data_IF_327708593601
#
_entry.id   IF_327708593601
#
_cell.length_a   1.000
_cell.length_b   1.000
_cell.length_c   1.000
_cell.angle_alpha   90.00
_cell.angle_beta   90.00
_cell.angle_gamma   90.00
#
_symmetry.space_group_name_H-M   'P 1'
#
loop_
_entity.id
_entity.type
_entity.pdbx_description
1 polymer ?
#
# COMPACT_ATOMS: atom_id res chain seq x y z
N UNK A 1 28.66 3.53 -8.63
CA UNK A 1 28.03 2.07 -8.84
C UNK A 1 26.26 2.32 -9.36
N UNK A 2 25.70 2.61 -10.13
CA UNK A 2 24.33 2.82 -10.61
C UNK A 2 23.40 1.52 -10.42
N UNK A 3 22.57 2.16 -9.52
CA UNK A 3 21.50 1.87 -8.60
C UNK A 3 20.42 1.76 -9.51
N UNK A 4 20.20 2.79 -10.25
CA UNK A 4 19.20 2.99 -11.02
C UNK A 4 19.10 3.23 -12.54
N UNK A 5 17.90 3.03 -13.49
CA UNK A 5 18.45 3.84 -14.95
C UNK A 5 16.93 4.70 -15.32
N UNK A 6 16.94 5.33 -15.86
CA UNK A 6 16.05 6.52 -15.77
C UNK A 6 14.61 5.81 -17.05
N UNK A 7 13.58 6.45 -16.91
CA UNK A 7 12.41 5.75 -17.37
C UNK A 7 12.59 6.82 -19.20
N UNK A 8 11.96 6.21 -19.98
CA UNK A 8 11.82 7.00 -21.33
C UNK A 8 10.55 8.27 -21.46
N UNK A 9 10.79 9.02 -22.22
CA UNK A 9 9.64 9.84 -22.13
C UNK A 9 8.30 9.21 -22.84
N UNK A 10 7.93 8.31 -23.27
CA UNK A 10 6.98 7.70 -23.72
C UNK A 10 6.52 6.68 -22.05
N UNK A 11 7.55 6.17 -22.36
CA UNK A 11 7.26 5.34 -20.43
C UNK A 11 6.77 6.33 -19.72
N UNK A 12 7.25 7.49 -19.37
CA UNK A 12 6.51 8.52 -18.26
C UNK A 12 5.24 9.07 -18.47
N UNK A 13 4.96 9.06 -19.91
CA UNK A 13 3.81 9.47 -20.32
C UNK A 13 2.96 8.51 -20.25
N UNK A 14 3.15 7.16 -20.92
CA UNK A 14 1.85 6.31 -20.33
C UNK A 14 1.61 5.97 -19.00
N UNK A 15 2.78 6.46 -17.97
CA UNK A 15 2.09 6.03 -16.77
C UNK A 15 1.53 7.05 -16.35
N UNK A 16 1.71 8.36 -16.44
CA UNK A 16 1.08 9.03 -16.47
C UNK A 16 -0.48 8.99 -17.09
N UNK A 17 -0.82 8.22 -17.72
CA UNK A 17 -2.10 8.42 -18.78
C UNK A 17 -3.14 7.14 -17.87
N UNK A 18 -2.10 6.28 -16.99
CA UNK A 18 -2.75 4.94 -16.50
C UNK A 18 -3.06 5.45 -15.06
N UNK A 19 -2.53 6.59 -14.39
CA UNK A 19 -2.80 6.71 -12.83
C UNK A 19 -3.71 8.11 -12.89
N UNK A 20 -4.33 8.77 -14.10
CA UNK A 20 -4.99 9.59 -14.55
C UNK A 20 -6.63 8.71 -14.52
N UNK A 21 -6.61 7.18 -15.32
CA UNK A 21 -7.35 6.76 -15.56
C UNK A 21 -7.84 5.87 -14.21
N UNK A 22 -6.84 5.33 -13.78
CA UNK A 22 -7.28 4.64 -12.17
C UNK A 22 -7.36 5.61 -11.03
N UNK A 23 -7.22 6.87 -11.07
CA UNK A 23 -7.88 7.46 -10.53
C UNK A 23 -9.28 7.70 -10.11
N UNK A 24 -9.61 8.34 -11.88
CA UNK A 24 -11.11 8.45 -12.11
C UNK A 24 -11.55 6.89 -11.84
N UNK A 25 -10.96 5.66 -11.88
CA UNK A 25 -11.77 4.34 -11.72
C UNK A 25 -11.97 4.33 -10.23
N UNK A 26 -11.27 4.67 -9.37
CA UNK A 26 -10.71 4.65 -7.83
C UNK A 26 -12.15 5.73 -7.25
N UNK A 27 -12.14 6.61 -7.78
CA UNK A 27 -13.05 8.25 -7.60
C UNK A 27 -15.06 7.21 -7.66
N UNK A 28 -15.11 6.71 -9.17
CA UNK A 28 -15.98 6.40 -9.14
C UNK A 28 -16.43 5.00 -8.37
N UNK A 29 -15.32 3.61 -8.02
CA UNK A 29 -15.86 3.05 -7.34
C UNK A 29 -16.16 3.29 -6.15
N UNK A 30 -15.57 4.32 -5.52
CA UNK A 30 -15.18 5.13 -3.69
C UNK A 30 -17.28 5.50 -4.19
N UNK A 31 -17.67 6.35 -5.15
CA UNK A 31 -18.99 6.80 -4.66
C UNK A 31 -20.13 5.61 -4.85
N UNK A 32 -20.03 4.68 -5.55
CA UNK A 32 -20.43 2.94 -5.91
C UNK A 32 -20.54 2.73 -4.48
N UNK A 33 -19.32 3.05 -3.71
CA UNK A 33 -19.26 2.12 -2.58
C UNK A 33 -20.17 2.89 -1.38
N UNK A 34 -19.83 4.08 -1.46
CA UNK A 34 -20.55 4.73 -0.22
C UNK A 34 -21.57 5.58 -0.35
N UNK A 35 -22.24 5.90 -1.93
CA UNK A 35 -23.67 6.09 -2.08
C UNK A 35 -24.56 5.78 -2.02
N UNK A 36 -24.54 4.18 -2.91
CA UNK A 36 -25.34 3.69 -3.56
C UNK A 36 -24.82 1.99 -2.99
N UNK A 37 -24.37 1.90 -1.76
CA UNK A 37 -24.07 0.70 -1.34
C UNK A 37 -24.97 -0.06 -0.54
N UNK A 38 -25.55 -1.30 -1.08
CA UNK A 38 -27.16 -1.83 -0.05
C UNK A 38 -27.97 -2.01 -1.18
N UNK A 39 -29.04 -1.98 -1.08
CA UNK A 39 -30.44 -1.94 -1.73
C UNK A 39 -31.53 -0.89 -1.27
N UNK A 40 -32.12 -0.60 -2.18
CA UNK A 40 -33.56 -0.09 -2.06
C UNK A 40 -34.92 -0.82 -2.62
N UNK A 41 -35.83 -0.86 -1.96
CA UNK A 41 -37.17 -1.37 -2.59
C UNK A 41 -38.25 -0.83 -1.49
N UNK A 42 -39.66 -0.97 -2.48
CA UNK A 42 -40.65 -1.14 -2.03
C UNK A 42 -41.00 -2.43 -1.54
N UNK A 43 -41.95 -1.71 -0.24
CA UNK A 43 -42.03 -3.26 0.76
C UNK A 43 -43.65 -2.25 0.69
N UNK A 44 -45.00 -3.43 1.04
CA UNK A 44 -46.05 -3.11 1.21
C UNK A 44 -46.23 -3.56 2.90
N UNK A 45 -46.92 -3.00 3.84
CA UNK A 45 -47.32 -2.68 4.82
C UNK A 45 -48.68 -2.53 5.26
N UNK A 46 -49.25 -3.54 5.35
CA UNK A 46 -51.04 -3.25 6.17
C UNK A 46 -51.66 -2.34 5.38
N UNK A 47 -51.11 -2.95 3.52
CA UNK A 47 -51.89 -2.09 2.48
C UNK A 47 -51.33 -1.03 1.88
N UNK A 48 -50.33 -0.40 2.78
CA UNK A 48 -49.73 1.17 1.99
C UNK A 48 -47.67 0.67 1.81
N UNK A 49 -47.62 0.99 0.81
CA UNK A 49 -46.52 1.32 0.32
C UNK A 49 -45.34 2.22 0.69
N UNK A 50 -43.93 1.33 1.31
CA UNK A 50 -43.39 1.95 2.26
C UNK A 50 -42.08 1.82 1.50
N UNK A 51 -41.14 2.75 1.09
CA UNK A 51 -39.65 2.58 1.05
C UNK A 51 -38.30 1.92 1.73
N UNK A 52 -37.61 1.24 1.29
CA UNK A 52 -36.99 0.88 2.74
C UNK A 52 -35.51 0.96 1.84
N UNK A 53 -34.49 1.14 2.68
CA UNK A 53 -33.15 1.31 2.50
C UNK A 53 -31.99 0.05 3.07
N UNK A 54 -31.93 -0.97 2.24
CA UNK A 54 -30.76 -1.90 3.16
C UNK A 54 -29.46 -1.20 3.07
N UNK A 55 -29.24 -1.17 4.20
CA UNK A 55 -27.17 -0.82 4.72
C UNK A 55 -26.81 -2.61 4.56
N UNK A 56 -25.84 -2.26 5.59
CA UNK A 56 -25.13 -3.80 5.50
C UNK A 56 -25.56 -5.33 5.53
N UNK A 57 -26.87 -4.93 6.58
CA UNK A 57 -26.85 -6.18 7.27
C UNK A 57 -29.25 -5.59 7.65
N UNK A 58 -29.24 -4.68 7.84
CA UNK A 58 -30.52 -4.10 8.24
C UNK A 58 -31.31 -3.25 7.30
N UNK A 59 -32.53 -3.28 7.33
CA UNK A 59 -33.38 -2.68 5.84
C UNK A 59 -34.13 -1.58 7.46
N UNK A 60 -34.25 -0.29 6.75
CA UNK A 60 -34.87 0.92 7.82
C UNK A 60 -35.59 1.28 6.55
N UNK A 61 -36.75 1.72 7.10
CA UNK A 61 -38.26 2.70 6.41
C UNK A 61 -37.54 3.71 5.98
N UNK A 62 -37.60 4.29 5.17
CA UNK A 62 -37.90 5.91 4.64
C UNK A 62 -38.57 6.69 4.07
N UNK A 63 -39.97 5.74 4.70
CA UNK A 63 -41.60 6.46 4.92
C UNK A 63 -42.15 5.88 3.55
N UNK A 64 -43.89 6.52 3.64
CA UNK A 64 -44.39 5.75 2.83
C UNK A 64 -44.25 6.12 0.98
N UNK A 65 -44.69 5.74 0.63
CA UNK A 65 -45.06 6.35 -0.70
C UNK A 65 -45.17 7.47 -1.17
N UNK A 66 -44.59 8.63 -1.53
CA UNK A 66 -45.17 10.12 -2.22
C UNK A 66 -43.99 10.33 -3.05
N UNK A 67 -44.22 11.54 -3.97
CA UNK A 67 -43.34 11.86 -4.49
C UNK A 67 -41.67 11.93 -4.27
N UNK A 68 -41.38 12.32 -3.23
CA UNK A 68 -40.30 12.29 -2.11
C UNK A 68 -39.33 10.92 -2.44
N UNK A 69 -40.45 10.27 -2.35
CA UNK A 69 -39.52 8.51 -1.36
C UNK A 69 -39.64 7.92 -3.15
N UNK A 70 -40.34 8.32 -4.34
CA UNK A 70 -40.47 7.78 -5.45
C UNK A 70 -39.00 8.09 -6.30
N UNK A 71 -39.00 10.05 -5.89
CA UNK A 71 -37.63 10.10 -6.16
C UNK A 71 -36.59 10.15 -6.10
N UNK A 72 -36.39 9.89 -4.31
CA UNK A 72 -35.32 8.53 -4.30
C UNK A 72 -34.96 7.98 -4.42
N UNK A 73 -36.14 6.45 -4.69
CA UNK A 73 -35.84 5.67 -5.32
C UNK A 73 -35.36 5.98 -6.83
N UNK A 74 -35.79 6.41 -7.45
CA UNK A 74 -35.21 6.36 -8.99
C UNK A 74 -33.83 7.17 -8.88
N UNK A 75 -33.61 8.00 -7.92
CA UNK A 75 -31.95 8.33 -7.72
C UNK A 75 -31.13 7.63 -7.89
N UNK A 76 -31.84 6.41 -6.50
CA UNK A 76 -30.68 5.32 -6.15
C UNK A 76 -30.43 4.51 -7.11
N UNK A 77 -31.03 4.35 -8.23
CA UNK A 77 -31.15 3.17 -8.92
C UNK A 77 -30.25 3.89 -9.93
N UNK A 78 -31.05 4.69 -10.72
CA UNK A 78 -30.71 5.15 -12.30
C UNK A 78 -28.78 5.56 -11.75
N UNK A 79 -28.42 6.32 -10.58
CA UNK A 79 -27.06 6.58 -10.44
C UNK A 79 -26.50 5.29 -10.09
N UNK A 80 -27.05 4.58 -9.31
CA UNK A 80 -26.00 3.23 -9.09
C UNK A 80 -26.17 2.88 -10.31
N UNK A 81 -26.72 2.47 -11.35
CA UNK A 81 -26.70 1.82 -12.75
C UNK A 81 -25.79 2.49 -13.40
N UNK A 82 -25.74 3.75 -13.29
CA UNK A 82 -24.75 4.81 -14.41
C UNK A 82 -23.23 4.82 -13.66
N UNK A 83 -23.29 4.54 -12.62
CA UNK A 83 -22.12 4.22 -11.84
C UNK A 83 -21.53 3.43 -12.34
N UNK A 84 -21.91 2.30 -12.39
CA UNK A 84 -22.30 0.73 -12.87
C UNK A 84 -21.14 0.75 -14.11
N UNK A 85 -22.15 1.44 -14.91
CA UNK A 85 -21.66 1.25 -16.68
C UNK A 85 -20.50 2.12 -16.44
N UNK A 86 -20.30 3.12 -15.86
CA UNK A 86 -18.88 3.47 -15.70
C UNK A 86 -17.62 3.32 -15.80
N UNK A 87 -17.87 3.01 -14.23
CA UNK A 87 -17.03 1.46 -13.86
C UNK A 87 -16.34 0.76 -14.83
N UNK A 88 -17.64 0.37 -15.66
CA UNK A 88 -17.46 -1.01 -16.28
C UNK A 88 -16.61 -0.78 -17.75
N UNK A 89 -16.84 0.49 -18.19
CA UNK A 89 -15.97 1.34 -19.15
C UNK A 89 -14.30 1.91 -18.65
N UNK A 90 -14.65 1.77 -17.40
CA UNK A 90 -13.26 2.75 -16.84
C UNK A 90 -12.27 1.00 -16.90
N UNK A 91 -12.87 0.02 -16.16
CA UNK A 91 -12.65 -1.14 -16.52
C UNK A 91 -11.79 -1.91 -17.39
N UNK A 92 -12.61 -1.77 -18.44
CA UNK A 92 -12.25 -2.35 -20.19
C UNK A 92 -10.70 -1.14 -20.26
N UNK A 93 -11.02 0.13 -20.29
CA UNK A 93 -9.62 1.26 -20.91
C UNK A 93 -8.05 0.41 -19.64
N UNK A 94 -8.71 -0.21 -18.39
CA UNK A 94 -7.73 -0.49 -17.59
C UNK A 94 -7.09 -1.52 -17.99
N UNK A 95 -7.66 -2.09 -18.71
CA UNK A 95 -7.32 -3.60 -19.35
C UNK A 95 -6.45 -3.46 -20.17
N UNK A 96 -7.06 -2.50 -21.15
CA UNK A 96 -5.93 -2.14 -22.51
C UNK A 96 -4.76 -1.85 -22.24
N UNK A 97 -4.76 -1.02 -20.91
CA UNK A 97 -3.71 -0.17 -20.43
C UNK A 97 -2.58 -0.97 -20.00
N UNK A 98 -3.23 -2.11 -19.31
CA UNK A 98 -2.34 -2.93 -18.51
C UNK A 98 -1.43 -4.07 -19.39
N UNK A 99 -2.15 -3.96 -20.48
CA UNK A 99 -1.24 -4.88 -21.87
C UNK A 99 -0.35 -3.91 -22.55
N UNK A 100 -0.96 -2.61 -22.75
CA UNK A 100 0.42 -1.63 -23.35
C UNK A 100 1.29 -1.37 -21.99
N UNK A 101 1.34 -1.26 -21.00
CA UNK A 101 1.97 -1.40 -19.74
C UNK A 101 3.31 -2.76 -19.77
N UNK A 102 2.65 -3.09 -20.34
CA UNK A 102 3.51 -5.36 -19.93
C UNK A 102 4.30 -5.05 -21.04
N UNK A 103 3.93 -4.24 -22.27
CA UNK A 103 4.24 -4.05 -23.53
C UNK A 103 5.71 -3.17 -23.35
N UNK A 104 5.45 -2.02 -22.79
CA UNK A 104 6.64 -0.89 -22.62
C UNK A 104 7.22 -1.54 -21.05
N UNK A 105 7.22 -2.72 -20.64
CA UNK A 105 8.14 -3.15 -19.44
C UNK A 105 7.87 -2.38 -18.20
N UNK A 106 6.76 -1.56 -17.77
CA UNK A 106 6.36 -1.01 -16.75
C UNK A 106 5.92 -1.55 -15.50
N UNK A 107 5.22 -2.73 -15.72
CA UNK A 107 5.17 -3.53 -14.59
C UNK A 107 6.01 -4.24 -14.02
N UNK A 108 6.19 -4.19 -12.83
CA UNK A 108 7.65 -4.23 -11.77
C UNK A 108 7.57 -5.02 -10.76
N UNK A 109 6.43 -4.90 -10.04
CA UNK A 109 5.30 -5.15 -8.53
C UNK A 109 5.25 -6.44 -8.70
N UNK A 110 5.26 -7.74 -8.14
CA UNK A 110 5.06 -8.67 -8.19
C UNK A 110 3.61 -8.89 -7.94
N UNK A 111 3.21 -10.24 -8.85
CA UNK A 111 1.66 -10.35 -8.62
C UNK A 111 1.07 -11.06 -7.56
N UNK A 112 1.81 -11.49 -6.70
CA UNK A 112 1.49 -11.49 -5.40
C UNK A 112 1.09 -10.61 -4.46
N UNK A 113 2.34 -9.38 -4.20
CA UNK A 113 2.65 -8.49 -3.60
C UNK A 113 1.39 -7.51 -4.06
N UNK A 114 0.57 -7.21 -5.39
CA UNK A 114 0.35 -6.74 -5.71
C UNK A 114 -1.28 -7.03 -5.37
N UNK A 115 -1.88 -8.03 -5.39
CA UNK A 115 -3.08 -9.10 -5.00
C UNK A 115 -3.53 -8.31 -3.53
N UNK A 116 -1.97 -9.08 -2.82
CA UNK A 116 -2.08 -8.31 -0.99
C UNK A 116 -2.39 -7.21 -1.30
N UNK A 117 -2.02 -5.96 -1.15
CA UNK A 117 -2.21 -4.81 -1.52
C UNK A 117 -3.39 -4.61 -2.35
N UNK A 118 -3.83 -4.95 -3.47
CA UNK A 118 -5.55 -4.69 -3.39
C UNK A 118 -6.40 -5.02 -2.79
N UNK A 119 -6.30 -6.47 -2.32
CA UNK A 119 -7.27 -6.81 -1.13
C UNK A 119 -7.02 -6.19 0.49
N UNK A 120 -6.05 -5.35 0.33
CA UNK A 120 -5.53 -4.41 1.83
C UNK A 120 -6.47 -3.52 1.38
N UNK A 121 -6.23 -2.95 0.39
CA UNK A 121 -6.94 -1.38 -0.30
C UNK A 121 -8.19 -1.63 0.29
N UNK A 122 -9.10 -2.67 -0.41
CA UNK A 122 -10.61 -2.98 -0.48
C UNK A 122 -11.37 -3.60 0.93
N UNK A 123 -10.31 -3.59 1.34
CA UNK A 123 -10.28 -3.49 3.68
C UNK A 123 -10.15 -2.41 4.02
N UNK A 124 -10.03 -1.27 3.02
CA UNK A 124 -9.52 -0.31 3.84
C UNK A 124 -8.31 -0.06 4.59
N UNK A 125 -7.08 -0.50 4.69
CA UNK A 125 -6.22 -0.91 5.89
C UNK A 125 -5.03 -0.30 5.20
N UNK A 126 -4.45 -0.32 3.74
CA UNK A 126 -3.84 0.52 3.59
C UNK A 126 -3.97 2.40 4.09
N UNK A 127 -3.10 2.67 4.42
CA UNK A 127 -2.65 4.36 4.62
C UNK A 127 -3.44 4.55 6.23
N UNK A 128 -4.12 3.40 6.94
CA UNK A 128 -5.46 3.66 7.66
C UNK A 128 -4.60 2.75 9.07
N UNK A 129 -3.75 1.82 8.80
CA UNK A 129 -3.95 0.79 9.74
C UNK A 129 -2.61 0.02 9.54
N UNK A 130 -2.16 0.08 8.44
CA UNK A 130 -1.48 -0.73 7.50
C UNK A 130 -0.84 0.13 6.59
N UNK A 131 1.04 0.34 6.76
CA UNK A 131 1.57 0.50 5.79
C UNK A 131 2.54 -0.13 5.06
N UNK A 132 2.92 -0.60 4.08
CA UNK A 132 4.34 -1.07 3.64
C UNK A 132 5.65 -0.22 3.78
N UNK A 133 6.67 -1.30 4.63
CA UNK A 133 7.66 -1.28 4.37
C UNK A 133 8.63 -1.55 3.69
N UNK A 134 10.05 -1.94 4.30
CA UNK A 134 11.17 -3.11 3.53
C UNK A 134 10.94 -2.60 1.85
N UNK A 135 11.07 -3.98 1.40
CA UNK A 135 11.84 -3.78 0.08
C UNK A 135 10.55 -3.05 -0.65
N UNK A 136 9.83 -3.80 -0.93
CA UNK A 136 8.59 -3.63 -1.84
C UNK A 136 8.04 -2.01 -1.39
N UNK A 137 8.34 -0.81 -0.69
CA UNK A 137 8.53 0.34 -0.56
C UNK A 137 9.66 0.88 -1.82
N UNK A 138 10.24 0.19 -2.47
CA UNK A 138 10.86 1.29 -3.23
C UNK A 138 10.34 1.09 -4.99
N UNK A 139 9.13 0.01 -4.99
CA UNK A 139 8.65 0.52 -6.40
C UNK A 139 7.83 1.44 -6.28
N UNK A 140 7.37 1.56 -4.95
CA UNK A 140 6.51 3.18 -4.83
C UNK A 140 7.21 4.38 -4.96
N UNK A 141 9.10 4.47 -4.69
CA UNK A 141 10.24 5.11 -4.74
C UNK A 141 10.90 5.17 -6.28
N UNK A 142 10.46 4.01 -7.01
CA UNK A 142 10.60 4.22 -8.78
C UNK A 142 9.71 5.00 -9.09
N UNK A 143 8.37 4.97 -8.60
CA UNK A 143 7.35 5.96 -9.06
C UNK A 143 7.91 7.27 -9.19
N UNK A 144 7.97 7.27 -7.97
CA UNK A 144 8.08 8.80 -7.75
C UNK A 144 9.52 9.77 -8.33
N UNK A 145 10.50 8.99 -8.00
CA UNK A 145 12.08 9.51 -8.99
C UNK A 145 11.57 9.50 -10.07
N UNK A 146 10.69 8.46 -11.02
CA UNK A 146 10.58 8.43 -12.63
C UNK A 146 11.69 7.66 -13.19
N UNK A 147 12.00 6.67 -12.45
CA UNK A 147 13.40 5.93 -12.66
C UNK A 147 12.96 4.36 -12.03
N UNK A 148 14.46 3.50 -12.69
CA UNK A 148 14.07 1.89 -12.38
C UNK A 148 15.24 1.64 -11.23
N UNK A 149 15.10 1.47 -10.21
CA UNK A 149 15.97 0.81 -9.23
C UNK A 149 16.14 -0.70 -10.10
N UNK A 150 17.74 -1.08 -9.25
CA UNK A 150 18.12 -2.30 -10.03
C UNK A 150 17.72 -3.39 -9.57
N UNK A 151 17.02 -4.42 -10.08
CA UNK A 151 16.40 -5.75 -9.70
C UNK A 151 17.25 -6.45 -9.23
N UNK A 152 18.15 -6.49 -8.12
CA UNK A 152 18.99 -7.16 -7.19
C UNK A 152 18.67 -6.11 -6.07
N UNK A 153 18.34 -4.95 -6.02
CA UNK A 153 17.82 -4.47 -4.81
C UNK A 153 16.42 -4.86 -4.53
N UNK A 154 15.84 -5.26 -5.04
CA UNK A 154 14.32 -5.14 -5.29
C UNK A 154 14.08 -7.12 -5.04
N UNK A 155 14.58 -8.30 -5.43
CA UNK A 155 13.94 -9.16 -5.09
C UNK A 155 13.98 -9.85 -3.90
N UNK A 156 12.28 -9.71 -3.68
CA UNK A 156 11.73 -10.36 -2.55
C UNK A 156 10.65 -11.26 -2.64
N UNK A 157 10.90 -12.13 -1.93
CA UNK A 157 9.77 -13.19 -1.85
C UNK A 157 8.92 -12.98 -0.69
N UNK A 158 9.20 -11.61 -0.03
CA UNK A 158 8.35 -11.31 1.03
C UNK A 158 7.28 -9.81 1.20
N UNK A 159 6.84 -9.57 1.81
CA UNK A 159 6.18 -8.28 2.30
C UNK A 159 5.88 -8.13 3.53
N UNK A 160 6.38 -7.15 4.13
CA UNK A 160 6.46 -6.51 5.32
C UNK A 160 5.21 -5.21 5.31
N UNK A 161 4.37 -5.64 6.43
CA UNK A 161 3.24 -5.07 6.62
C UNK A 161 3.64 -4.23 7.96
N UNK A 162 3.35 -2.59 7.99
CA UNK A 162 3.87 -2.11 9.42
C UNK A 162 2.33 -1.63 9.68
N UNK A 163 2.17 -2.05 11.02
CA UNK A 163 0.64 -1.55 11.61
C UNK A 163 1.06 -0.79 12.78
N UNK A 164 0.05 0.51 12.81
CA UNK A 164 0.00 1.40 13.44
C UNK A 164 -0.74 0.81 14.59
N UNK A 165 -0.58 0.56 15.52
CA UNK A 165 -1.14 -0.25 17.10
C UNK A 165 -2.03 1.16 17.70
N UNK A 166 -1.69 2.10 17.43
CA UNK A 166 -2.90 3.55 17.76
C UNK A 166 -4.45 3.88 16.95
N UNK A 167 -3.89 2.92 15.90
CA UNK A 167 -4.94 3.01 15.05
C UNK A 167 -6.19 2.59 15.72
N UNK A 168 -7.73 2.63 15.71
CA UNK A 168 -9.03 3.06 16.61
C UNK A 168 -9.46 1.67 15.66
N UNK A 169 -8.89 0.29 16.49
CA UNK A 169 -9.18 -1.34 16.26
C UNK A 169 -10.54 -1.66 16.06
N UNK A 170 -11.65 -0.53 16.95
CA UNK A 170 -12.78 -0.62 16.95
C UNK A 170 -13.42 -0.22 15.33
N UNK A 171 -13.30 0.61 15.23
CA UNK A 171 -13.55 1.31 13.49
C UNK A 171 -12.84 0.42 12.54
N UNK A 172 -11.75 -0.66 12.41
CA UNK A 172 -10.93 -1.16 11.26
C UNK A 172 -12.21 -2.45 11.16
N UNK A 173 -12.55 -2.73 12.68
CA UNK A 173 -12.94 -4.63 13.34
C UNK A 173 -14.54 -4.32 12.03
N UNK A 174 -15.29 -3.04 12.40
CA UNK A 174 -16.39 -3.23 11.07
C UNK A 174 -16.60 -3.49 9.58
N UNK A 175 -15.41 -3.57 8.79
CA UNK A 175 -14.84 -3.45 7.95
C UNK A 175 -14.10 -5.06 7.80
N UNK A 176 -13.59 -5.74 8.54
CA UNK A 176 -12.66 -6.61 8.69
C UNK A 176 -13.55 -8.01 8.94
N UNK A 177 -13.72 -8.85 8.66
CA UNK A 177 -14.41 -10.37 8.58
C UNK A 177 -13.96 -10.69 10.46
N UNK A 178 -14.30 -11.95 10.64
CA UNK A 178 -14.00 -12.84 11.90
C UNK A 178 -12.40 -13.83 11.61
N UNK A 179 -12.00 -13.62 10.18
CA UNK A 179 -10.98 -14.23 9.88
C UNK A 179 -9.92 -13.17 10.07
N UNK A 180 -10.23 -12.18 10.84
CA UNK A 180 -9.20 -11.06 10.23
C UNK A 180 -8.17 -10.94 9.20
N UNK A 181 -7.08 -10.49 9.39
CA UNK A 181 -5.94 -10.24 8.15
C UNK A 181 -5.78 -11.83 7.75
N UNK A 182 -5.51 -12.44 8.20
CA UNK A 182 -5.75 -13.89 7.29
C UNK A 182 -6.53 -14.16 6.26
N UNK A 183 -8.03 -13.34 6.76
CA UNK A 183 -9.12 -13.75 6.07
C UNK A 183 -8.74 -12.76 4.64
N UNK A 184 -7.98 -11.47 4.91
CA UNK A 184 -7.94 -10.48 3.66
C UNK A 184 -6.70 -11.74 2.64
N UNK A 185 -6.12 -11.93 3.25
CA UNK A 185 -4.71 -12.72 2.78
C UNK A 185 -4.79 -13.81 1.83
N UNK A 186 -6.50 -14.33 2.57
CA UNK A 186 -7.15 -16.18 1.98
C UNK A 186 -7.86 -15.34 0.55
N UNK A 187 -8.06 -13.77 -0.18
CA UNK A 187 -8.80 -13.35 -0.54
C UNK A 187 -7.89 -13.08 -2.14
N UNK A 188 -6.73 -13.00 -1.74
CA UNK A 188 -5.46 -12.84 -2.63
C UNK A 188 -5.03 -14.41 -3.17
N UNK A 189 -4.82 -15.29 -2.07
CA UNK A 189 -4.39 -16.31 -2.14
C UNK A 189 -4.90 -17.41 -1.28
N UNK A 190 -5.59 -18.35 -1.55
CA UNK A 190 -6.43 -19.20 -0.82
C UNK A 190 -5.45 -20.07 0.55
N UNK A 191 -4.18 -20.27 -0.39
CA UNK A 191 -3.50 -21.33 0.40
C UNK A 191 -2.40 -20.69 1.67
N UNK A 192 -2.88 -19.16 1.46
CA UNK A 192 -2.33 -18.39 3.13
C UNK A 192 -2.84 -19.09 3.92
N UNK A 193 -1.97 -19.49 5.54
CA UNK A 193 -1.57 -19.92 6.49
C UNK A 193 -0.92 -19.49 7.48
N UNK A 194 -0.99 -19.07 8.88
CA UNK A 194 -0.30 -18.92 9.66
C UNK A 194 0.98 -19.66 9.93
N UNK A 195 2.23 -19.51 10.33
CA UNK A 195 3.40 -20.62 10.38
C UNK A 195 2.98 -21.43 12.05
N UNK A 196 2.11 -20.28 12.87
CA UNK A 196 1.88 -21.02 13.79
C UNK A 196 1.06 -20.28 14.99
N UNK A 197 0.57 -20.81 15.62
CA UNK A 197 -0.28 -19.69 16.57
C UNK A 197 -0.06 -18.39 17.23
N UNK A 198 -1.07 -17.46 16.96
CA UNK A 198 -0.39 -15.97 17.16
C UNK A 198 0.95 -15.58 16.21
N UNK A 199 1.34 -16.23 15.08
CA UNK A 199 2.35 -15.75 14.11
C UNK A 199 2.36 -14.34 13.80
N UNK A 200 3.23 -13.84 13.86
CA UNK A 200 3.88 -12.32 12.83
C UNK A 200 3.90 -12.73 11.68
N UNK A 201 3.59 -13.88 11.40
CA UNK A 201 4.19 -14.35 9.53
C UNK A 201 3.54 -15.51 9.10
N UNK A 202 2.48 -14.93 8.44
CA UNK A 202 1.97 -16.03 7.27
C UNK A 202 3.08 -16.34 6.08
N UNK A 203 2.23 -17.22 5.71
CA UNK A 203 3.17 -18.25 4.13
C UNK A 203 2.05 -19.01 3.02
N UNK A 204 1.94 -18.52 2.33
CA UNK A 204 1.25 -19.25 0.79
C UNK A 204 1.97 -20.82 0.50
N UNK A 205 1.44 -21.42 -0.23
CA UNK A 205 2.25 -22.40 -0.44
C UNK A 205 3.20 -22.42 -1.52
N UNK A 206 3.56 -21.21 -2.05
CA UNK A 206 4.87 -21.07 -3.44
C UNK A 206 5.96 -21.00 -2.05
N UNK A 207 5.93 -20.58 -0.65
CA UNK A 207 6.85 -19.69 0.06
C UNK A 207 6.98 -18.46 0.40
N UNK A 208 5.86 -17.56 -0.21
CA UNK A 208 5.70 -16.03 -0.25
C UNK A 208 5.76 -16.02 0.96
N UNK A 209 6.01 -15.30 1.84
CA UNK A 209 5.84 -14.91 3.09
C UNK A 209 5.30 -13.20 3.10
N UNK A 210 4.36 -13.03 4.42
CA UNK A 210 4.09 -11.83 4.49
C UNK A 210 4.25 -11.52 6.30
N UNK A 211 4.83 -10.75 6.16
CA UNK A 211 4.88 -10.05 7.75
C UNK A 211 3.91 -9.03 8.20
N UNK A 212 3.52 -9.25 9.68
CA UNK A 212 2.91 -7.89 10.33
C UNK A 212 3.88 -7.58 11.20
N UNK A 213 4.70 -6.79 11.39
CA UNK A 213 5.22 -5.91 12.04
C UNK A 213 5.24 -4.37 13.00
N UNK A 214 5.40 -4.18 14.02
CA UNK A 214 4.50 -3.58 14.97
C UNK A 214 5.69 -2.63 15.32
N UNK A 215 5.56 -1.15 15.67
CA UNK A 215 6.54 -0.80 16.95
C UNK A 215 6.37 -0.95 18.63
N UNK A 216 7.53 -1.16 18.53
CA UNK A 216 7.58 -1.64 20.56
C UNK A 216 6.57 -0.94 21.44
N UNK A 217 5.72 -1.19 21.93
CA UNK A 217 5.48 -0.24 23.24
C UNK A 217 6.12 0.90 24.00
N UNK A 218 5.37 2.20 24.23
CA UNK A 218 6.65 2.80 25.12
C UNK A 218 6.66 2.57 26.59
N UNK A 219 5.95 1.66 26.91
CA UNK A 219 5.78 1.21 28.19
C UNK A 219 5.40 -0.83 28.66
N UNK A 220 6.65 -1.52 29.07
CA UNK A 220 6.90 -3.20 28.07
C UNK A 220 6.35 -2.92 29.44
N UNK A 221 5.58 -2.95 30.78
CA UNK A 221 4.98 -3.36 31.89
C UNK A 221 3.36 -3.24 31.56
N UNK A 222 3.03 -2.73 30.75
CA UNK A 222 2.08 -3.29 30.19
C UNK A 222 2.06 -4.35 29.69
N UNK A 223 1.05 -5.53 30.01
CA UNK A 223 1.06 -6.96 29.63
C UNK A 223 -0.21 -6.78 28.35
N UNK A 224 0.21 -5.62 27.59
CA UNK A 224 -0.57 -5.87 26.38
C UNK A 224 -0.56 -6.84 25.49
N UNK A 225 -1.65 -7.74 24.96
CA UNK A 225 -0.85 -8.81 24.05
C UNK A 225 -0.95 -8.23 22.80
N UNK A 226 0.57 -8.76 21.88
CA UNK A 226 0.94 -8.21 20.87
C UNK A 226 -0.53 -7.93 19.76
N UNK A 227 -0.40 -6.62 19.33
CA UNK A 227 -1.56 -5.84 18.81
C UNK A 227 -1.70 -6.46 17.42
N UNK A 228 -3.25 -7.16 17.39
CA UNK A 228 -3.48 -7.79 16.14
C UNK A 228 -4.45 -7.41 15.44
N UNK A 229 -4.87 -7.76 14.37
CA UNK A 229 -6.02 -6.69 13.42
C UNK A 229 -7.38 -7.47 13.77
N UNK A 230 -7.50 -9.39 13.91
CA UNK A 230 -8.42 -9.66 14.05
C UNK A 230 -8.40 -10.37 15.92
N UNK A 231 -9.67 -11.13 15.98
CA UNK A 231 -9.85 -11.47 17.38
C UNK A 231 -9.33 -13.64 17.33
N UNK A 232 -9.29 -13.59 16.02
CA UNK A 232 -8.96 -15.64 15.98
C UNK A 232 -7.32 -15.09 16.20
N UNK A 233 -7.07 -16.63 16.74
CA UNK A 233 -5.98 -17.28 17.31
C UNK A 233 -5.10 -17.54 16.31
N UNK A 234 -6.13 -18.13 15.24
CA UNK A 234 -4.99 -18.01 13.65
C UNK A 234 -4.87 -16.99 13.06
N UNK A 235 -4.99 -15.84 13.49
CA UNK A 235 -5.00 -14.76 12.50
C UNK A 235 -3.30 -14.30 13.13
N UNK A 236 -2.74 -13.76 12.44
CA UNK A 236 -1.72 -12.51 12.63
C UNK A 236 -1.34 -11.59 13.96
N UNK A 237 -0.78 -12.31 14.89
CA UNK A 237 -0.21 -10.77 15.80
C UNK A 237 1.29 -9.89 15.28
N UNK A 238 1.24 -8.90 15.67
CA UNK A 238 2.38 -8.21 15.45
C UNK A 238 3.43 -8.17 16.05
N UNK A 239 4.47 -8.78 15.56
CA UNK A 239 5.64 -8.81 16.64
C UNK A 239 6.57 -6.86 16.26
N UNK A 240 6.72 -6.98 17.43
CA UNK A 240 7.11 -5.78 17.82
C UNK A 240 8.81 -5.99 17.70
N UNK A 241 9.17 -4.59 16.86
CA UNK A 241 10.71 -4.50 16.39
C UNK A 241 10.96 -2.92 16.40
N UNK A 242 12.48 -3.13 17.06
CA UNK A 242 12.93 -1.74 17.49
C UNK A 242 13.41 -0.62 16.50
N UNK A 243 13.18 0.28 16.19
CA UNK A 243 13.20 1.58 15.38
C UNK A 243 12.00 1.50 14.57
N UNK A 244 10.98 0.82 14.74
CA UNK A 244 9.38 1.07 14.10
C UNK A 244 8.90 2.16 14.60
N UNK A 245 9.27 2.35 15.82
CA UNK A 245 8.33 3.44 16.37
C UNK A 245 8.73 5.09 15.74
N UNK A 246 9.62 5.34 15.28
CA UNK A 246 10.09 6.34 14.50
C UNK A 246 9.44 6.47 12.87
N UNK A 247 9.61 5.29 12.51
CA UNK A 247 9.03 4.69 10.73
C UNK A 247 7.15 4.90 11.04
N UNK A 248 6.88 3.88 11.32
CA UNK A 248 5.31 4.74 12.24
C UNK A 248 5.17 6.29 12.18
N UNK A 249 5.75 6.89 13.14
CA UNK A 249 5.97 8.12 12.70
C UNK A 249 5.86 9.30 12.05
N UNK A 250 7.11 8.62 10.83
CA UNK A 250 7.64 9.05 9.62
C UNK A 250 6.61 9.73 8.77
N UNK A 251 6.65 10.85 8.35
CA UNK A 251 5.38 11.07 6.97
C UNK A 251 5.36 10.30 6.19
N UNK A 252 4.51 10.03 5.20
CA UNK A 252 3.73 9.10 4.48
C UNK A 252 4.27 9.35 3.00
N UNK A 253 4.02 8.65 2.15
CA UNK A 253 4.12 8.81 0.56
C UNK A 253 2.88 7.86 0.06
N UNK A 254 2.16 8.05 -1.04
CA UNK A 254 1.47 7.50 -1.84
C UNK A 254 1.95 7.82 -2.99
N UNK A 255 1.62 6.44 -3.89
CA UNK A 255 1.81 6.36 -5.44
C UNK A 255 0.67 5.35 -5.83
N UNK A 256 0.89 5.17 -7.16
CA UNK A 256 0.23 4.00 -7.92
C UNK A 256 1.37 3.73 -8.77
N UNK A 257 1.21 1.94 -8.55
CA UNK A 257 2.38 1.34 -8.92
C UNK A 257 2.12 0.40 -9.99
N UNK A 258 2.76 -0.34 -11.01
CA UNK A 258 2.05 -1.33 -11.71
C UNK A 258 2.74 -2.69 -11.22
N UNK A 259 2.03 -3.69 -10.93
CA UNK A 259 2.51 -5.32 -11.16
C UNK A 259 3.06 -5.64 -12.73
N UNK A 260 3.89 -6.72 -12.61
CA UNK A 260 4.10 -7.29 -13.88
C UNK A 260 2.82 -7.61 -14.62
N UNK A 261 1.69 -7.40 -14.77
CA UNK A 261 0.70 -7.60 -15.39
C UNK A 261 0.28 -6.21 -15.89
N UNK A 262 0.96 -5.24 -15.49
CA UNK A 262 0.59 -3.80 -16.19
C UNK A 262 -0.26 -2.90 -15.36
N UNK A 263 -1.28 -3.69 -14.41
CA UNK A 263 -2.25 -3.24 -13.77
C UNK A 263 -1.68 -2.33 -12.35
N UNK A 264 -2.45 -1.10 -12.52
CA UNK A 264 -2.18 -0.22 -11.36
C UNK A 264 -2.43 -1.09 -10.00
N UNK A 265 -1.72 -0.36 -8.81
CA UNK A 265 -2.31 -0.61 -7.52
C UNK A 265 -1.75 0.76 -6.49
N UNK A 266 -2.58 1.22 -5.90
CA UNK A 266 -1.76 2.14 -4.83
C UNK A 266 -2.06 1.82 -3.53
N UNK A 267 -0.62 1.98 -2.91
CA UNK A 267 -0.38 1.94 -1.93
C UNK A 267 0.67 3.36 -1.13
N UNK A 268 0.79 3.08 0.74
CA UNK A 268 1.38 3.98 0.82
C UNK A 268 2.77 3.62 1.79
N UNK A 269 3.61 4.18 1.93
CA UNK A 269 4.97 3.60 2.53
C UNK A 269 5.61 5.01 3.29
N UNK A 270 7.00 4.51 3.66
CA UNK A 270 7.35 5.54 4.85
C UNK A 270 7.90 6.67 3.87
N UNK A 271 8.20 7.86 4.26
CA UNK A 271 9.37 8.52 3.44
C UNK A 271 10.47 8.33 2.83
N UNK A 272 10.65 8.30 1.44
CA UNK A 272 11.84 7.86 1.01
C UNK A 272 13.37 7.98 1.97
N UNK A 273 13.02 9.35 2.59
CA UNK A 273 14.69 10.12 3.43
C UNK A 273 14.52 8.96 4.60
N UNK A 274 13.24 9.00 5.40
CA UNK A 274 12.77 8.21 6.17
C UNK A 274 13.86 6.51 6.13
N UNK A 275 13.13 5.95 4.93
CA UNK A 275 13.33 4.76 4.61
C UNK A 275 15.05 4.92 4.20
N UNK A 276 15.62 5.62 3.82
CA UNK A 276 17.11 5.58 3.65
C UNK A 276 17.41 5.69 5.01
N UNK A 277 17.66 6.32 6.29
CA UNK A 277 17.97 6.77 7.45
C UNK A 277 17.68 5.41 8.02
N UNK A 278 16.83 4.52 7.79
CA UNK A 278 16.19 3.79 8.81
C UNK A 278 17.60 2.04 8.45
N UNK A 279 17.51 2.26 6.90
CA UNK A 279 17.84 1.23 6.07
C UNK A 279 19.73 1.30 6.64
N UNK A 280 20.03 2.39 6.29
CA UNK A 280 21.58 2.98 6.67
C UNK A 280 21.65 2.41 8.56
N UNK A 281 21.38 2.50 9.39
CA UNK A 281 20.67 2.37 10.33
C UNK A 281 20.76 1.01 11.14
N UNK A 282 20.21 -0.20 10.46
CA UNK A 282 19.99 -1.33 9.52
C UNK A 282 21.06 -1.91 9.73
N UNK A 283 22.12 -1.55 8.43
CA UNK A 283 23.13 -2.07 8.07
C UNK A 283 24.65 -1.77 9.10
N UNK A 284 24.33 -0.99 9.85
CA UNK A 284 25.23 -0.70 11.03
C UNK A 284 25.09 -2.03 12.22
N UNK A 285 23.84 -1.74 12.63
CA UNK A 285 23.12 -2.83 13.64
C UNK A 285 24.42 -4.16 14.13
N UNK A 286 25.10 -4.58 15.20
CA UNK A 286 25.69 -5.74 15.20
C UNK A 286 25.50 -6.95 15.23
N UNK A 287 24.01 -7.08 15.12
CA UNK A 287 23.13 -8.45 15.37
C UNK A 287 22.40 -8.67 13.86
N UNK A 288 22.80 -7.73 13.15
CA UNK A 288 21.89 -7.95 11.55
C UNK A 288 22.67 -8.98 11.16
N UNK A 289 21.75 -9.94 10.60
CA UNK A 289 22.78 -10.85 9.61
C UNK A 289 23.44 -9.85 8.07
N UNK A 290 24.71 -10.71 7.85
CA UNK A 290 25.75 -9.61 7.25
C UNK A 290 25.38 -9.78 5.66
N UNK A 291 24.29 -10.64 5.40
CA UNK A 291 24.17 -10.73 3.53
C UNK A 291 23.08 -9.31 3.47
N UNK A 292 22.05 -9.39 4.66
CA UNK A 292 21.04 -8.26 4.75
C UNK A 292 21.83 -7.21 5.34
N UNK A 293 22.75 -6.74 5.88
CA UNK A 293 23.49 -5.17 6.01
C UNK A 293 24.35 -4.90 4.47
N UNK A 294 24.92 -5.98 3.72
CA UNK A 294 25.01 -5.35 2.68
C UNK A 294 23.83 -4.78 1.73
N UNK A 295 22.67 -5.23 1.47
CA UNK A 295 21.68 -5.13 0.88
C UNK A 295 20.92 -3.73 1.53
N UNK A 296 20.55 -3.29 2.54
CA UNK A 296 20.19 -2.55 3.37
C UNK A 296 21.38 -1.49 3.16
N UNK A 297 22.42 -1.60 3.24
CA UNK A 297 23.65 -0.17 2.98
C UNK A 297 23.11 -0.06 1.80
N UNK A 298 22.86 -0.94 0.75
CA UNK A 298 22.93 -0.52 -0.58
C UNK A 298 21.65 0.10 -1.23
N UNK A 299 20.37 -0.34 -0.37
CA UNK A 299 19.19 0.11 -0.60
C UNK A 299 18.92 1.58 0.06
N UNK A 300 19.82 2.01 1.22
CA UNK A 300 20.15 3.22 1.56
C UNK A 300 20.77 4.30 0.75
N UNK A 301 21.65 3.95 0.08
CA UNK A 301 22.64 4.58 -0.81
C UNK A 301 21.93 4.90 -2.23
N UNK A 302 20.97 3.73 -2.51
CA UNK A 302 20.38 3.89 -4.04
C UNK A 302 19.05 5.09 -3.32
N UNK A 303 18.50 4.96 -2.53
CA UNK A 303 17.38 5.86 -2.30
C UNK A 303 18.03 7.42 -1.74
N UNK A 304 19.11 7.47 -1.44
CA UNK A 304 19.68 8.31 -0.99
C UNK A 304 20.25 9.13 -2.27
N UNK A 305 20.52 8.26 -3.10
CA UNK A 305 21.43 8.93 -4.52
C UNK A 305 19.83 9.63 -5.50
N UNK A 306 19.10 8.79 -5.10
CA UNK A 306 17.76 8.93 -6.54
C UNK A 306 17.00 10.64 -5.83
N UNK A 307 16.99 10.86 -3.95
CA UNK A 307 16.57 11.62 -3.94
C UNK A 307 17.24 12.67 -4.33
N UNK A 308 18.30 12.57 -3.98
CA UNK A 308 19.22 13.85 -4.56
C UNK A 308 19.29 14.50 -5.87
N UNK A 309 19.07 13.11 -6.91
CA UNK A 309 18.61 13.75 -8.09
C UNK A 309 17.48 14.03 -8.53
N UNK A 310 16.73 13.00 -8.37
CA UNK A 310 15.24 13.29 -8.69
C UNK A 310 14.10 13.81 -8.01
N UNK A 311 14.45 14.02 -6.45
CA UNK A 311 13.94 14.89 -5.64
C UNK A 311 14.23 15.45 -4.62
N UNK A 312 14.77 16.34 -5.51
CA UNK A 312 15.93 17.25 -4.23
C UNK A 312 15.32 18.20 -3.28
N UNK A 313 13.90 18.15 -3.80
CA UNK A 313 12.99 18.97 -2.74
C UNK A 313 13.17 18.26 -1.34
N UNK A 314 13.06 17.43 -1.39
CA UNK A 314 12.75 16.09 0.30
C UNK A 314 14.32 16.34 0.62
N UNK A 315 14.81 17.12 1.60
CA UNK A 315 16.40 17.03 2.02
C UNK A 315 16.26 16.49 3.15
N UNK A 316 17.16 16.11 3.52
CA UNK A 316 17.35 15.61 4.83
C UNK A 316 17.20 16.02 6.45
N UNK A 317 17.30 17.56 5.93
CA UNK A 317 17.49 18.76 7.09
C UNK A 317 16.18 19.52 7.32
N UNK A 318 14.73 18.62 6.78
CA UNK A 318 13.78 19.17 6.68
C UNK A 318 13.18 18.85 8.05
N UNK A 319 12.77 19.59 9.10
CA UNK A 319 11.92 19.75 10.24
C UNK A 319 10.80 18.65 10.29
N UNK A 320 10.48 17.66 8.92
CA UNK A 320 9.46 17.28 8.83
C UNK A 320 9.88 15.75 9.41
N UNK A 321 10.66 15.53 9.38
CA UNK A 321 11.49 14.29 10.30
C UNK A 321 12.03 14.48 11.60
N UNK A 322 11.49 15.45 12.10
CA UNK A 322 11.49 15.41 13.49
C UNK A 322 11.28 14.48 14.58
N UNK A 323 10.33 13.68 14.14
CA UNK A 323 10.12 11.97 14.31
C UNK A 323 10.58 10.81 14.83
N UNK A 324 11.55 11.47 13.50
CA UNK A 324 13.35 10.35 12.95
C UNK A 324 14.39 10.71 14.58
N UNK A 325 15.19 10.12 15.39
CA UNK A 325 15.65 10.56 16.54
C UNK A 325 16.90 11.47 16.06
N UNK A 326 17.58 11.98 16.76
CA UNK A 326 18.74 13.08 16.58
C UNK A 326 19.83 12.26 15.78
N UNK A 327 20.28 10.96 16.23
CA UNK A 327 20.84 10.24 16.14
C UNK A 327 21.24 9.72 14.73
N UNK A 328 20.09 9.10 14.33
CA UNK A 328 19.29 8.33 12.94
C UNK A 328 19.76 9.75 12.23
N UNK A 329 19.29 10.73 12.62
CA UNK A 329 19.43 11.71 10.88
C UNK A 329 20.45 12.72 11.19
N UNK A 330 21.46 12.50 11.44
CA UNK A 330 22.79 12.13 11.66
C UNK A 330 23.68 11.23 10.83
N UNK A 331 23.30 10.91 10.38
CA UNK A 331 23.67 9.37 9.16
C UNK A 331 22.99 9.95 8.12
N UNK A 332 22.54 11.14 7.65
CA UNK A 332 21.96 11.89 6.53
C UNK A 332 23.67 12.54 5.70
N UNK A 333 24.70 12.61 6.49
CA UNK A 333 26.36 12.70 6.56
C UNK A 333 26.49 11.72 5.46
N UNK A 334 26.53 10.37 5.73
CA UNK A 334 27.10 8.89 5.14
C UNK A 334 25.96 9.60 3.82
N UNK A 335 25.24 9.46 3.44
CA UNK A 335 24.29 9.44 2.50
C UNK A 335 24.22 10.79 1.38
N UNK A 336 24.56 11.74 2.13
CA UNK A 336 25.20 12.84 1.00
C UNK A 336 26.06 13.29 0.15
N UNK A 337 27.31 12.60 1.01
CA UNK A 337 28.62 12.61 0.21
C UNK A 337 28.63 11.50 -0.84
N UNK A 338 27.93 10.49 -1.26
CA UNK A 338 27.89 9.35 -2.21
C UNK A 338 26.76 10.03 -3.61
N UNK A 339 26.22 11.21 -3.34
CA UNK A 339 25.76 11.85 -4.45
C UNK A 339 26.61 12.30 -5.58
N UNK A 340 27.29 12.90 -5.27
CA UNK A 340 28.44 13.96 -5.93
C UNK A 340 29.24 13.17 -7.02
N UNK A 341 29.16 11.69 -7.47
CA UNK A 341 29.86 10.70 -8.40
C UNK A 341 29.05 10.71 -9.82
N UNK A 342 28.91 11.97 -10.60
CA UNK A 342 28.60 11.57 -12.21
C UNK A 342 28.95 10.57 -12.73
N UNK A 343 28.10 9.88 -13.40
CA UNK A 343 28.49 8.94 -14.72
C UNK A 343 30.06 9.37 -15.23
N UNK A 344 31.04 8.90 -15.44
CA UNK A 344 31.35 8.84 -16.99
C UNK A 344 30.86 8.17 -18.16
N UNK A 345 30.67 9.20 -18.98
CA UNK A 345 29.67 9.01 -20.09
C UNK A 345 30.80 7.77 -21.26
N UNK A 346 30.12 6.60 -21.03
CA UNK A 346 30.47 5.57 -21.84
C UNK A 346 30.32 6.18 -23.12
N UNK A 347 30.28 7.13 -24.11
CA UNK A 347 29.92 7.78 -25.13
C UNK A 347 29.99 6.19 -26.50
N UNK A 348 30.75 5.20 -26.50
CA UNK A 348 31.04 4.02 -27.27
C UNK A 348 30.28 2.87 -26.84
N UNK A 349 29.09 2.47 -27.45
CA UNK A 349 29.12 1.05 -27.67
C UNK A 349 29.99 0.10 -27.95
N UNK A 350 29.87 -1.22 -26.60
CA UNK A 350 30.77 -2.09 -26.86
C UNK A 350 31.05 -3.42 -27.95
N UNK A 351 31.58 -2.62 -29.23
CA UNK A 351 31.60 -3.04 -30.57
C UNK A 351 33.19 -3.06 -30.69
#
# INVERSE_FOLDING_TARGET
>A
MFYFSELKSDQIRQTIDTEQLFEAWLAVNAELSHRFAGAMAWKTVSGRDYLYRKAKTAWKSLGPRSFDTEQTYHQFHEGRDERRQRLAALSTKLDEMAAINRAMRLGRMPLTTARILRALNRANLIGSALDIVGTNALFLYERLGGIRIDSGLLATGDIDLLFDARTNLNLLRRNIGAEGLMGILRTADKSFHSLGKRSFRAANKDGYLVDLIGPMPSHPISNSRPASIGQNEDDLAAVEIEGLQWLVNSPKVAAIVLDERGYPVQYTCPDPRSFALHKLWLSRREDRDPLKKLRDEAQAHAVANMIGRYLPHLRFDDPVLGAIPKGLRKLSHELEHTASKSPDDKIEPNW
#
